data_IF_835948559308
#
_entry.id   IF_835948559308
#
_cell.length_a   1.000
_cell.length_b   1.000
_cell.length_c   1.000
_cell.angle_alpha   90.00
_cell.angle_beta   90.00
_cell.angle_gamma   90.00
#
_symmetry.space_group_name_H-M   'P 1'
#
loop_
_entity.id
_entity.type
_entity.pdbx_description
1 polymer ?
#
# COMPACT_ATOMS: atom_id res chain seq x y z
N UNK A 1 -26.46 3.04 5.63
CA UNK A 1 -25.85 2.23 3.86
C UNK A 1 -24.21 2.61 4.57
N UNK A 2 -23.13 1.41 4.72
CA UNK A 2 -22.16 1.59 4.83
C UNK A 2 -21.06 2.06 4.02
N UNK A 3 -20.26 2.93 3.68
CA UNK A 3 -19.13 3.20 2.81
C UNK A 3 -17.87 3.00 3.48
N UNK A 4 -17.86 1.56 2.83
CA UNK A 4 -16.20 1.09 3.36
C UNK A 4 -15.17 1.69 2.90
N UNK A 5 -15.41 2.46 2.69
CA UNK A 5 -14.08 3.41 1.98
C UNK A 5 -13.19 4.66 2.51
N UNK A 6 -12.56 4.72 2.76
CA UNK A 6 -11.85 6.02 3.26
C UNK A 6 -10.80 6.72 2.86
N UNK A 7 -10.98 8.07 2.72
CA UNK A 7 -10.03 9.21 1.97
C UNK A 7 -8.69 8.92 1.68
N UNK A 8 -8.17 9.13 1.08
CA UNK A 8 -6.31 9.31 1.13
C UNK A 8 -5.57 9.42 2.65
N UNK A 9 -6.49 11.08 2.92
CA UNK A 9 -5.55 11.75 4.31
C UNK A 9 -6.12 11.05 5.06
N UNK A 10 -7.29 10.69 5.69
CA UNK A 10 -7.34 9.25 6.43
C UNK A 10 -6.71 8.08 6.80
N UNK A 11 -6.34 7.96 5.53
CA UNK A 11 -5.84 6.55 5.76
C UNK A 11 -4.78 6.50 5.84
N UNK A 12 -3.93 7.25 5.15
CA UNK A 12 -2.31 7.38 5.45
C UNK A 12 -2.17 8.07 6.96
N UNK A 13 -3.06 8.08 8.09
CA UNK A 13 -2.73 8.41 9.46
C UNK A 13 -2.92 7.28 10.18
N UNK A 14 -3.98 6.27 9.47
CA UNK A 14 -4.24 5.27 9.81
C UNK A 14 -3.43 3.93 10.05
N UNK A 15 -2.89 3.88 8.75
CA UNK A 15 -1.65 3.30 8.43
C UNK A 15 -0.30 3.51 9.44
N UNK A 16 -0.20 4.48 9.37
CA UNK A 16 1.17 5.06 10.69
C UNK A 16 0.38 4.62 11.39
N UNK A 17 -0.55 5.13 12.24
CA UNK A 17 -0.75 4.62 13.75
C UNK A 17 -1.00 3.29 14.02
N UNK A 18 -1.49 2.24 12.68
CA UNK A 18 -1.69 0.79 12.80
C UNK A 18 -0.91 -0.10 12.84
N UNK A 19 -0.35 0.05 11.33
CA UNK A 19 0.60 -0.36 10.77
C UNK A 19 2.32 -0.13 10.92
N UNK A 20 2.59 1.28 11.64
CA UNK A 20 3.88 1.83 11.61
C UNK A 20 4.37 1.67 12.62
N UNK A 21 4.16 1.04 14.22
CA UNK A 21 5.08 0.74 15.02
C UNK A 21 5.67 -0.55 14.61
N UNK A 22 5.06 -1.36 13.74
CA UNK A 22 5.60 -2.86 13.21
C UNK A 22 6.08 -2.61 11.96
N UNK A 23 5.57 -2.09 10.57
CA UNK A 23 6.09 -2.11 9.00
C UNK A 23 6.38 -0.81 8.62
N UNK A 24 7.36 -0.09 9.81
CA UNK A 24 7.64 1.69 9.23
C UNK A 24 7.93 2.03 8.06
N UNK A 25 9.17 1.04 7.27
CA UNK A 25 9.57 1.51 6.33
C UNK A 25 8.49 1.46 5.39
N UNK A 26 7.61 -0.42 5.41
CA UNK A 26 6.58 0.13 4.12
C UNK A 26 5.83 1.04 4.07
N UNK A 27 5.06 1.30 5.24
CA UNK A 27 4.21 2.42 5.58
C UNK A 27 4.72 3.24 4.82
N UNK A 28 5.86 4.18 5.49
CA UNK A 28 6.30 5.45 4.64
C UNK A 28 6.16 5.19 3.39
N UNK A 29 6.33 4.26 2.78
CA UNK A 29 6.61 3.99 1.33
C UNK A 29 5.56 4.40 0.70
N UNK A 30 4.68 3.40 1.63
CA UNK A 30 3.07 3.25 0.53
C UNK A 30 2.23 4.76 0.95
N UNK A 31 2.54 5.17 1.98
CA UNK A 31 1.98 6.75 2.26
C UNK A 31 2.43 7.88 1.27
N UNK A 32 3.90 8.02 0.80
CA UNK A 32 4.16 8.58 0.05
C UNK A 32 3.77 8.44 -1.40
N UNK A 33 4.00 7.11 -1.61
CA UNK A 33 3.38 7.12 -3.05
C UNK A 33 1.77 7.43 -2.81
N UNK A 34 1.03 7.09 -2.01
CA UNK A 34 -0.78 7.60 -1.79
C UNK A 34 -0.71 8.36 -2.27
N UNK A 35 -0.10 9.84 -1.46
CA UNK A 35 0.24 11.23 -1.41
C UNK A 35 0.32 11.40 -2.91
N UNK A 36 1.20 10.88 -3.63
CA UNK A 36 1.85 11.49 -4.63
C UNK A 36 1.17 11.00 -6.04
N UNK A 37 0.55 9.70 -6.20
CA UNK A 37 -0.45 9.26 -7.01
C UNK A 37 -2.04 9.79 -6.89
N UNK A 38 -2.74 10.15 -8.21
CA UNK A 38 -3.81 10.68 -8.46
C UNK A 38 -4.77 9.78 -9.05
N UNK A 39 -4.74 8.83 -9.47
CA UNK A 39 -5.79 7.70 -9.72
C UNK A 39 -6.43 7.02 -8.38
N UNK A 40 -5.90 7.19 -7.18
CA UNK A 40 -6.92 6.51 -5.93
C UNK A 40 -7.33 7.76 -5.05
N UNK A 41 -8.74 8.14 -5.12
CA UNK A 41 -9.29 9.21 -3.98
C UNK A 41 -9.94 8.09 -2.62
N UNK A 42 -9.70 7.20 -2.78
CA UNK A 42 -10.24 6.29 -1.41
C UNK A 42 -9.68 4.58 -1.35
N UNK A 43 -9.45 4.12 -0.44
CA UNK A 43 -8.90 2.95 0.05
C UNK A 43 -10.26 2.46 0.60
N UNK A 44 -10.21 0.99 -0.28
CA UNK A 44 -11.30 0.34 0.53
C UNK A 44 -10.69 -0.72 1.45
N UNK A 45 -11.67 -1.51 2.00
CA UNK A 45 -11.00 -2.78 3.13
C UNK A 45 -10.20 -3.65 2.76
N UNK A 46 -10.78 -3.62 1.38
CA UNK A 46 -9.79 -5.09 0.30
C UNK A 46 -8.69 -4.57 0.33
N UNK A 47 -8.45 -3.42 -0.51
CA UNK A 47 -7.10 -2.61 -0.07
C UNK A 47 -6.46 -2.72 0.58
N UNK A 48 -7.01 -2.31 1.57
CA UNK A 48 -6.39 -2.35 2.89
C UNK A 48 -5.04 -3.83 4.01
N UNK A 49 -6.79 -4.53 3.38
CA UNK A 49 -6.36 -5.64 3.98
C UNK A 49 -5.10 -6.74 2.96
N UNK A 50 -5.22 -6.38 1.38
CA UNK A 50 -4.10 -6.88 0.85
C UNK A 50 -2.82 -5.58 1.31
N UNK A 51 -2.56 -4.84 1.86
CA UNK A 51 -1.94 -3.85 2.35
C UNK A 51 -1.04 -4.17 3.44
N UNK A 52 -1.85 -4.81 4.35
CA UNK A 52 -1.53 -5.67 5.61
C UNK A 52 -0.80 -7.15 5.05
N UNK A 53 -1.53 -8.07 3.82
CA UNK A 53 -1.22 -9.09 3.36
C UNK A 53 0.41 -8.48 3.26
N UNK A 54 0.33 -7.70 2.46
CA UNK A 54 1.52 -7.50 1.84
C UNK A 54 2.68 -7.58 2.61
N UNK A 55 2.66 -6.64 3.54
CA UNK A 55 3.74 -6.43 4.73
C UNK A 55 4.29 -7.38 5.75
N UNK A 56 3.32 -8.64 5.60
CA UNK A 56 4.04 -9.91 6.02
C UNK A 56 4.28 -10.99 5.02
N UNK A 57 3.56 -10.81 3.54
CA UNK A 57 4.14 -11.52 2.76
C UNK A 57 5.17 -11.21 1.77
N UNK A 58 5.72 -10.07 1.76
CA UNK A 58 6.29 -9.52 0.41
C UNK A 58 7.72 -9.18 1.34
N UNK A 59 9.05 -9.43 0.75
CA UNK A 59 9.88 -8.93 1.11
C UNK A 59 10.56 -7.47 1.07
N UNK A 60 10.71 -6.66 1.71
CA UNK A 60 11.01 -4.87 1.67
C UNK A 60 12.22 -5.21 1.81
N UNK A 61 13.15 -3.83 1.20
CA UNK A 61 12.87 -2.92 0.14
C UNK A 61 12.66 -3.65 -1.22
N UNK A 62 13.13 -4.90 -1.29
CA UNK A 62 13.82 -5.68 -2.65
C UNK A 62 12.57 -5.88 -3.21
N UNK A 63 11.53 -6.44 -2.73
CA UNK A 63 10.64 -7.08 -3.31
C UNK A 63 9.93 -7.87 -4.38
N UNK A 64 11.43 -8.83 -4.01
CA UNK A 64 11.94 -9.90 -5.35
C UNK A 64 10.75 -11.22 -5.12
N UNK A 65 9.93 -11.16 -4.27
CA UNK A 65 9.29 -12.11 -4.32
C UNK A 65 7.35 -11.88 -4.41
N UNK A 66 7.11 -10.31 -5.13
CA UNK A 66 6.23 -9.66 -5.63
C UNK A 66 5.39 -10.34 -6.82
N UNK A 67 4.50 -10.69 -6.91
CA UNK A 67 4.34 -11.68 -8.49
C UNK A 67 3.24 -11.19 -8.80
N UNK A 68 3.06 -9.92 -10.04
CA UNK A 68 1.75 -9.55 -10.49
C UNK A 68 0.58 -10.59 -10.95
N UNK A 69 0.93 -11.75 -10.92
CA UNK A 69 0.14 -13.04 -11.62
C UNK A 69 -1.19 -13.35 -10.19
N UNK A 70 -0.79 -13.40 -9.09
CA UNK A 70 -0.94 -13.25 -8.18
C UNK A 70 -2.35 -12.08 -7.67
N UNK A 71 -3.88 -12.32 -6.88
CA UNK A 71 -4.82 -10.92 -7.11
C UNK A 71 -4.76 -10.38 -6.22
N UNK A 72 -3.46 -9.88 -6.22
CA UNK A 72 -2.99 -8.50 -5.19
C UNK A 72 -3.92 -6.94 -6.04
N UNK A 73 -4.30 -6.42 -5.30
CA UNK A 73 -5.46 -4.79 -5.59
C UNK A 73 -4.64 -4.55 -6.33
N UNK A 74 -4.73 -3.79 -7.22
CA UNK A 74 -4.16 -3.01 -8.09
C UNK A 74 -3.28 -2.11 -7.74
N UNK A 75 -3.98 -1.45 -6.27
CA UNK A 75 -2.88 -0.07 -5.94
C UNK A 75 -1.38 -0.49 -5.39
N UNK A 76 -1.84 -2.11 -4.98
CA UNK A 76 -0.37 -2.60 -4.44
C UNK A 76 0.57 -2.92 -5.80
N UNK A 77 -0.23 -3.25 -7.02
CA UNK A 77 0.70 -3.54 -8.63
C UNK A 77 1.42 -1.63 -8.75
N UNK A 78 0.62 -1.19 -8.93
CA UNK A 78 0.78 0.18 -9.29
C UNK A 78 2.21 0.59 -8.08
N UNK A 79 1.87 0.30 -6.63
CA UNK A 79 3.25 0.92 -5.62
C UNK A 79 4.65 -0.42 -6.23
N UNK A 80 4.45 -1.42 -6.44
CA UNK A 80 5.49 -2.00 -6.93
C UNK A 80 6.20 -1.51 -7.97
N UNK A 81 5.13 -1.12 -9.51
CA UNK A 81 5.76 -0.51 -10.54
C UNK A 81 6.59 0.92 -9.97
N UNK A 82 5.78 1.80 -8.86
CA UNK A 82 6.72 3.16 -8.81
C UNK A 82 7.54 2.73 -7.67
N UNK A 83 7.92 1.73 -6.94
CA UNK A 83 9.05 1.20 -6.08
C UNK A 83 9.96 1.02 -6.76
N UNK A 84 10.02 0.38 -8.32
CA UNK A 84 11.31 -0.01 -9.25
C UNK A 84 11.57 1.28 -9.95
N UNK A 85 10.59 1.87 -10.27
CA UNK A 85 10.91 3.29 -10.94
C UNK A 85 12.25 3.89 -10.12
N UNK A 86 11.62 4.16 -9.09
CA UNK A 86 12.66 4.86 -7.84
C UNK A 86 14.11 4.59 -7.31
N UNK A 87 14.08 2.94 -7.86
CA UNK A 87 15.38 2.08 -7.44
C UNK A 87 16.02 2.16 -8.84
N UNK A 88 15.59 2.55 -10.03
CA UNK A 88 16.29 2.60 -11.82
C UNK A 88 17.19 3.61 -11.57
#
# INVERSE_FOLDING_TARGET
>A
EKQKCIDIETICQLLDIVLGPTFRAQVDYFVDYLKIQNDYKVINIDQWMGFYRFCNEISFPDMTNYNLELAWPLVLDNFFEWMREKQA
#
